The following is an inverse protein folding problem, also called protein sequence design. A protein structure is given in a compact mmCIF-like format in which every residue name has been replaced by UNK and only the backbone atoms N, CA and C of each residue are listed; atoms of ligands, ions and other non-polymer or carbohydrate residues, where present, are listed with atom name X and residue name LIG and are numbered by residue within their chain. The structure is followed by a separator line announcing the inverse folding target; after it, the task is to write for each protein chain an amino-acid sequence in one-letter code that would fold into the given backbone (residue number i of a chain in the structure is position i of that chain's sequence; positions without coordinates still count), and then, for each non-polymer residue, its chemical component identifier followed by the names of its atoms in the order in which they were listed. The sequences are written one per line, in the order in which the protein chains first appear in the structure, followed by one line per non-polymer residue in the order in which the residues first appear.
data_IF_455038312619
#
_entry.id   IF_455038312619
#
_cell.length_a   1.000
_cell.length_b   1.000
_cell.length_c   1.000
_cell.angle_alpha   90.00
_cell.angle_beta   90.00
_cell.angle_gamma   90.00
#
_symmetry.space_group_name_H-M   'P 1'
#
loop_
_entity.id
_entity.type
_entity.pdbx_description
1 polymer ?
#
# COMPACT_ATOMS: atom_id res chain seq x y z
N UNK A 1 20.82 1.86 22.01
CA UNK A 1 19.97 1.63 20.97
C UNK A 1 20.44 1.36 19.48
N UNK A 2 20.73 0.34 18.65
CA UNK A 2 20.94 0.48 17.15
C UNK A 2 19.69 0.61 16.17
N UNK A 3 19.51 1.73 15.86
CA UNK A 3 18.76 1.75 14.68
C UNK A 3 19.45 1.30 13.39
N UNK A 4 18.38 -0.20 12.90
CA UNK A 4 19.18 -0.57 11.82
C UNK A 4 18.20 0.30 10.24
N UNK A 5 19.09 1.63 10.29
CA UNK A 5 18.38 2.29 8.57
C UNK A 5 18.80 1.82 7.75
N UNK A 6 17.77 1.11 6.85
CA UNK A 6 18.08 0.70 5.48
C UNK A 6 19.00 0.99 4.97
N UNK A 7 20.08 0.93 4.68
CA UNK A 7 21.05 1.37 3.83
C UNK A 7 20.51 0.72 2.46
N UNK A 8 20.80 1.25 1.26
CA UNK A 8 20.48 0.66 0.48
C UNK A 8 20.59 -0.40 -0.70
N UNK A 9 21.48 -0.97 0.17
CA UNK A 9 21.76 -2.31 -0.37
C UNK A 9 21.00 -3.77 0.94
N UNK A 10 20.28 -3.69 1.81
CA UNK A 10 19.63 -4.51 2.59
C UNK A 10 18.45 -4.83 2.09
N UNK A 11 17.56 -4.10 1.51
CA UNK A 11 16.50 -4.62 0.52
C UNK A 11 16.57 -5.26 -0.71
N UNK A 12 16.09 -5.81 -1.35
CA UNK A 12 16.31 -6.73 -2.70
C UNK A 12 15.80 -5.92 -3.74
N UNK A 13 16.35 -6.69 -4.85
CA UNK A 13 15.87 -5.38 -5.76
C UNK A 13 14.69 -4.87 -6.06
N UNK A 14 13.68 -5.90 -5.72
CA UNK A 14 11.88 -5.92 -6.04
C UNK A 14 12.15 -4.65 -5.05
N UNK A 15 12.29 -4.29 -4.36
CA UNK A 15 11.80 -3.51 -2.73
C UNK A 15 12.66 -2.25 -2.48
N UNK A 16 11.96 -1.27 -2.01
CA UNK A 16 12.27 0.29 -1.82
C UNK A 16 12.42 0.51 0.16
N UNK A 17 12.82 0.94 0.24
CA UNK A 17 13.43 1.22 1.88
C UNK A 17 12.31 2.62 2.26
N UNK A 18 11.91 1.87 3.10
CA UNK A 18 10.78 3.12 3.31
C UNK A 18 10.39 2.70 5.49
N UNK A 19 11.31 3.70 5.50
CA UNK A 19 11.75 4.24 7.00
C UNK A 19 12.45 3.20 7.91
N UNK A 20 13.34 2.40 7.35
CA UNK A 20 14.17 1.59 7.52
C UNK A 20 13.04 -0.08 7.68
N UNK A 21 12.38 0.32 6.87
CA UNK A 21 11.70 -1.27 6.23
C UNK A 21 11.86 -1.31 4.40
N UNK A 22 11.59 -2.55 4.39
CA UNK A 22 11.90 -2.97 2.86
C UNK A 22 10.67 -3.24 2.49
N UNK A 23 10.16 -2.81 1.63
CA UNK A 23 8.48 -2.82 1.26
C UNK A 23 8.59 -3.16 -0.24
N UNK A 24 7.94 -4.33 -0.80
CA UNK A 24 7.64 -3.95 -2.45
C UNK A 24 7.52 -3.25 -3.26
N UNK A 25 8.05 -3.35 -4.49
CA UNK A 25 7.89 -2.25 -5.19
C UNK A 25 7.27 -3.04 -6.54
N UNK A 26 6.77 -1.97 -7.37
CA UNK A 26 6.23 -2.77 -8.46
C UNK A 26 6.73 -1.60 -9.97
N UNK A 27 5.79 -2.17 -10.79
CA UNK A 27 5.76 -1.50 -12.34
C UNK A 27 5.03 0.01 -11.53
N UNK A 28 4.06 -0.09 -10.19
CA UNK A 28 3.12 0.61 -9.62
C UNK A 28 3.47 0.71 -8.45
N UNK A 29 3.16 1.20 -7.60
CA UNK A 29 3.24 1.71 -6.14
C UNK A 29 2.47 2.70 -5.52
N UNK A 30 1.82 2.52 -4.50
CA UNK A 30 0.79 2.96 -3.50
C UNK A 30 1.36 2.78 -2.21
N UNK A 31 2.48 3.55 -1.94
CA UNK A 31 2.89 3.54 -0.24
C UNK A 31 2.51 4.73 0.64
N UNK A 32 1.49 4.33 1.52
CA UNK A 32 0.94 5.17 3.09
C UNK A 32 1.40 5.13 4.37
N UNK A 33 2.12 5.58 4.45
CA UNK A 33 2.47 6.02 5.98
C UNK A 33 2.01 6.63 7.25
N UNK A 34 2.08 6.21 8.38
CA UNK A 34 1.62 6.56 9.88
C UNK A 34 2.43 6.92 10.91
N UNK A 35 1.98 7.29 12.12
CA UNK A 35 2.86 6.95 13.32
C UNK A 35 1.58 6.37 13.79
N UNK A 36 2.44 5.37 14.38
CA UNK A 36 1.43 4.65 14.99
C UNK A 36 0.60 5.21 16.51
N UNK A 37 0.97 6.17 16.90
CA UNK A 37 -0.03 7.21 17.95
C UNK A 37 -1.29 7.43 17.38
N UNK A 38 -1.74 7.25 15.93
CA UNK A 38 -2.56 7.68 15.53
C UNK A 38 -3.39 5.78 15.16
N UNK A 39 -3.09 4.96 15.57
CA UNK A 39 -3.23 3.66 16.11
C UNK A 39 -3.09 3.07 14.51
N UNK A 40 -4.06 2.08 14.12
CA UNK A 40 -4.20 1.34 12.55
C UNK A 40 -4.93 1.92 11.61
N UNK A 41 -3.87 2.22 10.46
CA UNK A 41 -4.14 2.49 8.92
C UNK A 41 -4.06 1.66 7.71
N UNK A 42 -5.16 1.86 6.95
CA UNK A 42 -5.09 1.16 5.73
C UNK A 42 -4.60 2.03 4.70
N UNK A 43 -4.08 1.58 3.53
CA UNK A 43 -4.59 2.30 2.25
C UNK A 43 -5.63 1.28 1.24
N UNK A 44 -6.25 2.39 1.02
CA UNK A 44 -7.25 1.78 -0.26
C UNK A 44 -7.13 2.46 -1.55
N UNK A 45 -7.24 1.75 -2.28
CA UNK A 45 -6.69 1.86 -4.14
C UNK A 45 -7.89 1.18 -4.79
N UNK A 46 -8.82 2.33 -5.57
CA UNK A 46 -9.76 1.67 -6.64
C UNK A 46 -9.41 2.25 -7.70
N UNK A 47 -8.61 0.83 -8.73
CA UNK A 47 -8.54 0.72 -9.64
C UNK A 47 -9.16 1.73 -11.26
N UNK A 48 -8.93 1.85 -12.32
CA UNK A 48 -9.58 2.01 -13.38
C UNK A 48 -10.43 1.39 -13.23
N UNK A 49 -10.16 0.04 -13.55
CA UNK A 49 -11.35 -0.83 -13.68
C UNK A 49 -12.48 -1.52 -12.70
N UNK A 50 -12.56 -0.01 -11.96
CA UNK A 50 -13.60 0.12 -10.78
C UNK A 50 -12.80 -1.34 -9.12
N UNK A 51 -12.11 -1.75 -9.43
CA UNK A 51 -11.91 -2.62 -8.48
C UNK A 51 -11.00 -1.98 -7.47
N UNK A 52 -11.39 -2.24 -6.21
CA UNK A 52 -10.66 -2.08 -4.94
C UNK A 52 -9.77 -3.01 -4.00
N UNK A 53 -8.47 -2.26 -4.22
CA UNK A 53 -7.45 -3.35 -3.21
C UNK A 53 -6.82 -2.89 -1.76
N UNK A 54 -6.70 -3.47 -0.79
CA UNK A 54 -7.24 -2.79 0.71
C UNK A 54 -6.96 -4.25 1.11
N UNK A 55 -6.07 -4.16 2.96
CA UNK A 55 -6.17 -5.44 3.65
C UNK A 55 -7.12 -6.43 3.54
N UNK A 56 -8.58 -6.63 3.07
CA UNK A 56 -9.67 -7.35 3.31
C UNK A 56 -9.56 -8.07 1.69
N UNK A 57 -8.75 -7.43 0.80
CA UNK A 57 -8.55 -7.88 -0.04
C UNK A 57 -7.14 -8.57 -0.81
N UNK A 58 -6.36 -9.04 -0.47
CA UNK A 58 -4.90 -8.59 -0.64
C UNK A 58 -4.16 -8.98 -1.39
N UNK A 59 -5.01 -10.27 -2.05
CA UNK A 59 -4.57 -10.89 -3.20
C UNK A 59 -5.26 -11.95 -4.40
N UNK A 60 -5.10 -11.54 -5.09
CA UNK A 60 -4.90 -12.96 -6.69
C UNK A 60 -6.75 -13.38 -6.68
N UNK A 61 -7.93 -12.55 -6.71
CA UNK A 61 -8.89 -12.19 -7.18
C UNK A 61 -9.18 -11.28 -8.56
N UNK A 62 -9.67 -12.07 -10.30
CA UNK A 62 -9.92 -10.87 -11.20
C UNK A 62 -10.44 -9.60 -10.78
N UNK A 63 -10.94 -9.27 -9.81
CA UNK A 63 -10.93 -7.97 -8.80
C UNK A 63 -9.96 -7.48 -7.87
N UNK A 64 -8.42 -7.63 -8.33
CA UNK A 64 -7.86 -6.97 -7.89
C UNK A 64 -6.99 -6.21 -9.14
N UNK A 65 -7.12 -6.52 -10.62
CA UNK A 65 -5.87 -5.83 -11.15
C UNK A 65 -4.77 -6.31 -11.20
N UNK A 66 -4.21 -7.48 -10.81
CA UNK A 66 -3.41 -8.33 -10.26
C UNK A 66 -2.33 -7.39 -9.26
N UNK A 67 -2.66 -6.61 -8.68
CA UNK A 67 -2.62 -5.14 -7.77
C UNK A 67 -2.05 -6.75 -6.53
N UNK A 68 -1.22 -6.07 -5.82
CA UNK A 68 -1.29 -6.81 -3.86
C UNK A 68 -1.25 -5.50 -3.11
N UNK A 69 -1.53 -5.99 -1.81
CA UNK A 69 -1.38 -5.55 -0.81
C UNK A 69 -0.36 -5.93 0.19
N UNK A 70 0.58 -5.61 0.75
CA UNK A 70 1.32 -5.22 1.34
C UNK A 70 1.12 -4.29 2.70
N UNK A 71 1.66 -5.24 4.08
CA UNK A 71 1.72 -4.62 5.45
C UNK A 71 2.95 -4.69 6.10
N UNK A 72 3.95 -3.79 6.06
CA UNK A 72 5.01 -4.25 7.07
C UNK A 72 5.21 -3.24 8.22
N UNK A 73 6.12 -3.69 9.23
CA UNK A 73 5.95 -3.06 10.73
C UNK A 73 5.37 -4.13 11.77
N UNK A 74 5.85 -4.32 12.79
CA UNK A 74 5.56 -4.74 14.34
C UNK A 74 4.26 -3.55 14.64
N UNK A 75 2.87 -4.05 14.29
CA UNK A 75 1.73 -2.72 14.43
C UNK A 75 2.08 -2.21 12.96
N UNK A 76 2.40 -2.15 11.99
CA UNK A 76 1.61 -1.64 10.62
C UNK A 76 1.91 -0.43 10.76
N UNK A 77 2.66 0.08 10.08
CA UNK A 77 2.72 1.84 10.28
C UNK A 77 3.18 1.77 8.21
N UNK A 78 3.14 0.93 7.50
CA UNK A 78 3.54 0.91 6.43
C UNK A 78 2.43 0.25 5.61
N UNK A 79 1.84 0.80 5.09
CA UNK A 79 0.65 0.22 3.78
C UNK A 79 1.10 0.26 2.67
N UNK A 80 1.29 -0.74 1.95
CA UNK A 80 1.48 -0.80 0.54
C UNK A 80 0.87 -1.04 -0.36
N UNK A 81 0.40 -0.93 -1.85
CA UNK A 81 -0.02 -1.63 -2.83
C UNK A 81 0.51 -1.44 -4.34
N UNK A 82 1.15 -2.80 -4.42
CA UNK A 82 1.54 -2.85 -5.63
C UNK A 82 1.58 -3.73 -6.56
N UNK A 83 1.82 -3.49 -7.69
CA UNK A 83 1.90 -3.83 -8.88
C UNK A 83 3.35 -4.61 -9.55
N UNK A 84 3.39 -6.21 -9.27
CA UNK A 84 4.77 -6.59 -9.58
C UNK A 84 5.44 -6.26 -10.84
N UNK A 85 6.54 -6.40 -10.77
CA UNK A 85 7.33 -5.80 -12.32
C UNK A 85 6.54 -6.25 -13.34
N UNK A 86 6.30 -7.62 -13.56
CA UNK A 86 5.79 -8.64 -14.52
C UNK A 86 4.64 -8.40 -14.63
N UNK A 87 3.37 -7.46 -14.41
CA UNK A 87 2.48 -7.03 -13.81
C UNK A 87 2.17 -5.63 -14.58
N UNK A 88 0.63 -5.53 -14.94
CA UNK A 88 0.67 -4.25 -16.08
C UNK A 88 -0.38 -3.73 -15.75
N UNK A 89 -0.22 -3.02 -14.49
CA UNK A 89 -1.40 -1.88 -14.10
C UNK A 89 -2.08 -1.35 -15.13
N UNK A 90 -3.76 -1.34 -15.31
CA UNK A 90 -4.89 -0.99 -15.64
C UNK A 90 -4.16 0.55 -16.05
N UNK A 91 -4.16 1.36 -17.23
CA UNK A 91 -4.35 2.75 -17.44
C UNK A 91 -5.02 3.58 -16.61
N UNK A 92 -5.14 4.76 -16.40
CA UNK A 92 -6.33 5.18 -16.29
C UNK A 92 -5.83 6.34 -14.66
N UNK A 93 -7.28 6.57 -14.06
CA UNK A 93 -7.39 7.19 -12.71
C UNK A 93 -7.71 6.63 -11.90
N UNK A 94 -6.35 5.92 -10.76
CA UNK A 94 -6.42 5.78 -9.83
C UNK A 94 -6.79 6.42 -8.52
N UNK A 95 -8.25 5.99 -7.90
CA UNK A 95 -8.53 6.71 -6.40
C UNK A 95 -7.62 5.95 -5.48
N UNK A 96 -7.46 7.01 -4.26
CA UNK A 96 -6.59 6.35 -3.47
C UNK A 96 -7.41 6.83 -2.26
N UNK A 97 -7.50 6.00 -0.92
CA UNK A 97 -8.18 6.28 0.28
C UNK A 97 -7.10 5.85 0.84
N UNK A 98 -6.90 6.55 2.58
CA UNK A 98 -6.18 6.56 3.72
C UNK A 98 -7.49 6.68 4.69
N UNK A 99 -7.58 5.62 5.59
CA UNK A 99 -8.66 4.98 6.47
C UNK A 99 -7.71 4.58 7.90
N UNK A 100 -8.13 5.62 9.23
CA UNK A 100 -7.83 5.17 10.35
C UNK A 100 -8.23 4.51 11.15
N UNK A 101 -8.16 3.01 11.71
CA UNK A 101 -8.99 2.82 12.44
C UNK A 101 -9.77 1.50 11.95
N UNK A 102 -11.46 0.70 12.60
CA UNK A 102 -11.73 -0.03 11.95
C UNK A 102 -12.66 0.41 10.77
N UNK A 103 -11.98 -0.46 9.83
CA UNK A 103 -12.93 -0.04 8.16
C UNK A 103 -14.35 -0.45 8.23
N UNK A 104 -14.91 -1.37 9.39
CA UNK A 104 -16.14 -1.02 9.71
C UNK A 104 -17.27 -0.34 10.19
N UNK A 105 -16.69 1.18 10.55
CA UNK A 105 -18.08 2.08 11.27
C UNK A 105 -17.93 3.27 9.75
N UNK A 106 -18.14 2.83 8.27
CA UNK A 106 -19.20 3.64 7.35
C UNK A 106 -18.58 5.11 7.23
N UNK A 107 -17.98 5.60 7.66
CA UNK A 107 -18.10 7.78 6.99
C UNK A 107 -15.89 7.45 7.26
N UNK A 108 -15.67 7.07 6.22
CA UNK A 108 -14.50 7.35 5.91
C UNK A 108 -14.41 8.72 5.37
N UNK A 109 -13.59 9.42 5.69
CA UNK A 109 -13.02 10.96 5.68
C UNK A 109 -11.80 10.83 4.77
N UNK A 110 -11.90 9.87 4.09
CA UNK A 110 -10.23 9.96 3.22
C UNK A 110 -10.11 11.10 2.18
N UNK A 111 -9.00 11.64 2.11
CA UNK A 111 -8.65 12.12 0.71
C UNK A 111 -8.49 11.13 0.31
N UNK A 112 -9.18 12.01 -1.60
CA UNK A 112 -8.95 10.64 -2.63
C UNK A 112 -8.13 11.56 -2.97
N UNK A 113 -6.61 10.88 -3.56
CA UNK A 113 -5.71 11.21 -4.54
C UNK A 113 -5.82 10.55 -5.71
N UNK A 114 -5.94 11.50 -6.91
CA UNK A 114 -5.57 11.43 -8.16
C UNK A 114 -4.10 10.66 -8.57
N UNK A 115 -3.47 9.48 -8.94
CA UNK A 115 -2.66 9.10 -9.58
C UNK A 115 -2.72 9.35 -11.31
N UNK A 116 -1.84 10.03 -11.66
CA UNK A 116 -2.05 10.17 -12.82
C UNK A 116 -0.56 9.74 -14.04
#
# INVERSE_FOLDING_TARGET
SAVLICVSRTCLMSEACVEGMCIQRGSLSFTARWSRRNGQGYIIVRTPLNHTIYFGNPRTKSFADEGRHEQVGDGSQVDNIYWPSNRIPPKGSYKICFSTGSLLNGTDKSPVFEAR
#
